data_IF_061085157556
#
_entry.id   IF_061085157556
#
_cell.length_a   1.000
_cell.length_b   1.000
_cell.length_c   1.000
_cell.angle_alpha   90.00
_cell.angle_beta   90.00
_cell.angle_gamma   90.00
#
_symmetry.space_group_name_H-M   'P 1'
#
loop_
_entity.id
_entity.type
_entity.pdbx_description
1 polymer ?
#
# COMPACT_ATOMS: atom_id res chain seq x y z
N UNK A 1 14.72 -5.12 17.20
CA UNK A 1 13.85 -4.65 17.48
C UNK A 1 13.13 -4.09 18.49
N UNK A 2 13.04 -3.15 19.27
CA UNK A 2 13.11 -2.59 21.05
C UNK A 2 11.83 -3.90 22.06
N UNK A 3 12.38 -3.83 22.39
CA UNK A 3 11.62 -5.14 23.62
C UNK A 3 9.95 -4.49 23.76
N UNK A 4 8.57 -5.19 23.61
CA UNK A 4 7.32 -4.93 23.55
C UNK A 4 6.63 -3.80 22.46
N UNK A 5 7.59 -3.61 21.42
CA UNK A 5 7.32 -2.73 20.27
C UNK A 5 7.07 -3.78 18.95
N UNK A 6 6.15 -3.17 17.96
CA UNK A 6 5.62 -4.01 16.87
C UNK A 6 5.92 -3.50 15.68
N UNK A 7 6.26 -4.28 14.49
CA UNK A 7 6.28 -3.04 13.02
C UNK A 7 5.06 -3.66 12.77
N UNK A 8 3.86 -2.80 12.11
CA UNK A 8 2.75 -2.57 11.12
C UNK A 8 2.54 -2.53 9.70
N UNK A 9 1.70 -2.76 9.10
CA UNK A 9 2.01 -3.54 7.83
C UNK A 9 -0.14 -3.16 7.46
N UNK A 10 -0.31 -1.80 6.97
CA UNK A 10 -1.27 -2.37 5.86
C UNK A 10 -1.82 -1.47 4.70
N UNK A 11 -3.08 -1.25 3.84
CA UNK A 11 -2.56 -1.02 2.34
C UNK A 11 -3.73 -0.85 2.10
N UNK A 12 -3.87 -0.58 0.15
CA UNK A 12 -5.16 -0.46 -0.36
C UNK A 12 -6.52 0.11 0.32
N UNK A 13 -5.97 1.47 0.73
CA UNK A 13 -7.13 2.37 1.67
C UNK A 13 -8.29 3.34 1.05
N UNK A 14 -7.67 3.10 -0.54
CA UNK A 14 -7.93 3.84 -1.64
C UNK A 14 -9.27 5.07 -1.30
N UNK A 15 -8.51 5.90 -0.29
CA UNK A 15 -8.84 7.53 0.18
C UNK A 15 -9.35 8.63 -1.03
N UNK A 16 -10.85 8.59 -0.99
CA UNK A 16 -11.32 9.35 -2.23
C UNK A 16 -12.58 8.72 -2.66
N UNK A 17 -13.26 7.67 -2.46
CA UNK A 17 -14.04 7.09 -2.64
C UNK A 17 -15.07 6.33 -1.86
N UNK A 18 -16.25 5.20 -2.51
CA UNK A 18 -17.06 5.84 -3.80
C UNK A 18 -17.11 7.40 -3.56
N UNK A 19 -17.87 7.66 -2.62
CA UNK A 19 -18.33 9.40 -2.21
C UNK A 19 -17.35 10.01 -1.06
N UNK A 20 -17.37 11.11 -1.09
CA UNK A 20 -16.63 12.02 -0.07
C UNK A 20 -17.29 11.30 1.85
N UNK A 21 -18.22 11.00 1.82
CA UNK A 21 -19.17 10.75 2.70
C UNK A 21 -18.67 9.22 3.23
N UNK A 22 -18.35 8.33 2.71
CA UNK A 22 -18.21 6.84 2.55
C UNK A 22 -16.50 6.78 2.59
N UNK A 23 -15.78 7.46 1.91
CA UNK A 23 -14.52 7.77 2.15
C UNK A 23 -13.90 8.65 3.81
N UNK A 24 -15.07 9.51 3.86
CA UNK A 24 -14.59 10.02 5.62
C UNK A 24 -14.92 9.10 6.63
N UNK A 25 -15.75 8.29 6.44
CA UNK A 25 -16.16 7.22 7.33
C UNK A 25 -14.72 6.24 7.49
N UNK A 26 -14.44 5.81 6.27
CA UNK A 26 -13.36 5.24 5.89
C UNK A 26 -12.18 5.84 7.03
N UNK A 27 -11.63 6.90 6.47
CA UNK A 27 -10.56 7.33 7.38
C UNK A 27 -10.85 7.70 8.73
N UNK A 28 -12.23 7.78 9.04
CA UNK A 28 -12.30 7.59 10.70
C UNK A 28 -11.66 6.58 11.45
N UNK A 29 -12.02 5.43 10.45
CA UNK A 29 -11.60 3.90 11.29
C UNK A 29 -10.30 3.97 10.96
N UNK A 30 -9.40 3.99 9.60
CA UNK A 30 -7.77 4.36 9.98
C UNK A 30 -6.90 4.86 10.71
N UNK A 31 -8.01 6.09 10.63
CA UNK A 31 -7.16 7.48 12.19
C UNK A 31 -7.08 6.83 13.49
N UNK A 32 -8.60 6.24 13.71
CA UNK A 32 -8.79 5.10 14.93
C UNK A 32 -7.65 3.81 15.17
N UNK A 33 -7.35 3.26 13.79
CA UNK A 33 -6.81 2.43 13.71
C UNK A 33 -5.21 3.01 14.29
N UNK A 34 -5.03 3.85 13.52
CA UNK A 34 -3.48 4.77 13.96
C UNK A 34 -3.36 5.26 15.12
N UNK A 35 -4.05 5.57 15.46
CA UNK A 35 -4.20 5.61 17.34
C UNK A 35 -4.01 4.92 18.16
N UNK A 36 -4.79 3.55 17.97
CA UNK A 36 -4.09 2.05 18.63
C UNK A 36 -3.08 1.65 18.45
N UNK A 37 -2.43 1.78 17.56
CA UNK A 37 -1.18 1.10 17.23
C UNK A 37 0.43 2.04 17.68
N UNK A 38 -0.22 3.31 17.67
CA UNK A 38 0.93 4.69 18.23
C UNK A 38 1.55 3.82 19.40
N UNK A 39 0.63 3.53 20.63
CA UNK A 39 1.45 3.18 21.67
C UNK A 39 2.78 2.11 21.23
N UNK A 40 2.51 1.41 20.82
CA UNK A 40 3.78 0.09 20.76
C UNK A 40 4.18 -0.47 19.03
N UNK A 41 3.90 1.13 18.29
CA UNK A 41 4.80 0.81 16.66
C UNK A 41 5.95 1.62 17.39
N UNK A 42 6.81 0.69 16.63
CA UNK A 42 8.38 1.53 16.39
C UNK A 42 8.23 1.74 14.66
N UNK A 43 7.82 0.96 14.16
CA UNK A 43 7.80 1.69 12.18
C UNK A 43 6.10 0.79 11.97
N UNK A 44 5.77 1.85 10.37
CA UNK A 44 4.48 1.78 10.29
C UNK A 44 4.52 1.61 8.62
N UNK A 45 3.86 0.40 8.22
CA UNK A 45 4.44 0.38 6.51
C UNK A 45 3.11 0.54 5.90
N UNK A 46 2.73 1.52 5.26
CA UNK A 46 1.37 1.80 4.18
C UNK A 46 1.51 1.67 2.81
N UNK A 47 1.29 -0.27 2.48
CA UNK A 47 1.80 -0.75 1.28
C UNK A 47 1.20 -0.55 0.01
N UNK A 48 1.35 0.55 -0.15
CA UNK A 48 0.64 1.46 -1.75
C UNK A 48 -1.28 1.66 -1.74
N UNK A 49 -1.70 2.05 -2.67
CA UNK A 49 -3.19 2.00 -2.92
C UNK A 49 -3.50 2.81 -1.66
N UNK A 50 -2.66 4.23 -1.09
CA UNK A 50 -3.17 4.99 -0.15
C UNK A 50 -4.39 5.95 -0.15
N UNK A 51 -4.47 6.37 -1.55
CA UNK A 51 -5.35 7.09 -2.38
C UNK A 51 -5.54 6.97 -3.50
N UNK A 52 -6.89 6.79 -3.61
CA UNK A 52 -7.67 6.42 -5.16
C UNK A 52 -6.79 6.98 -6.23
N UNK A 53 -6.89 8.08 -5.89
CA UNK A 53 -5.77 8.76 -6.97
C UNK A 53 -4.78 10.09 -6.72
N UNK A 54 -3.63 10.15 -6.14
CA UNK A 54 -2.38 11.23 -5.95
C UNK A 54 -1.58 11.70 -6.86
N UNK A 55 -1.55 13.00 -7.14
CA UNK A 55 -0.29 13.51 -7.94
C UNK A 55 -0.15 14.61 -7.63
N UNK A 56 1.39 14.85 -7.24
CA UNK A 56 1.99 16.04 -6.72
C UNK A 56 2.56 17.32 -7.50
N UNK A 57 1.43 18.34 -7.55
CA UNK A 57 1.96 19.70 -8.41
C UNK A 57 2.81 20.42 -7.76
N UNK A 58 3.53 20.66 -8.56
CA UNK A 58 5.38 21.64 -7.48
C UNK A 58 4.43 23.05 -6.74
N UNK A 59 3.35 23.56 -7.05
CA UNK A 59 2.56 24.53 -5.93
C UNK A 59 1.09 23.65 -5.22
N UNK A 60 0.92 22.95 -5.73
CA UNK A 60 -0.35 22.73 -5.27
C UNK A 60 -0.19 21.01 -4.74
N UNK A 61 -1.02 21.27 -3.08
CA UNK A 61 -1.10 19.46 -2.85
C UNK A 61 -2.70 18.84 -3.15
N UNK A 62 -3.00 17.96 -3.50
CA UNK A 62 -4.37 17.62 -4.06
C UNK A 62 -5.46 17.93 -2.68
N UNK A 63 -6.78 18.22 -3.24
CA UNK A 63 -7.43 18.97 -2.23
C UNK A 63 -7.57 17.11 -1.41
N UNK A 64 -7.85 17.60 -0.13
CA UNK A 64 -8.76 15.85 0.55
C UNK A 64 -7.77 16.02 1.48
N UNK A 65 -8.19 14.40 2.50
CA UNK A 65 -7.43 13.52 3.22
C UNK A 65 -6.58 14.28 4.26
N UNK A 66 -7.04 15.52 4.54
CA UNK A 66 -6.34 16.46 5.43
C UNK A 66 -5.92 15.77 6.69
N UNK A 67 -7.29 15.06 7.55
CA UNK A 67 -7.03 14.31 8.60
C UNK A 67 -6.13 13.65 8.63
N UNK A 68 -6.11 12.32 7.78
CA UNK A 68 -5.27 11.43 7.48
C UNK A 68 -4.10 11.94 7.28
N UNK A 69 -3.42 12.64 6.88
CA UNK A 69 -1.97 13.39 6.62
C UNK A 69 -1.57 14.14 7.79
N UNK A 70 -2.75 14.72 8.30
CA UNK A 70 -2.06 15.33 9.68
C UNK A 70 -2.28 14.04 10.86
N UNK A 71 -2.73 12.99 10.49
CA UNK A 71 -2.35 11.97 11.60
C UNK A 71 -1.46 10.97 11.46
N UNK A 72 -0.76 11.00 9.79
CA UNK A 72 0.29 11.03 9.92
C UNK A 72 1.74 11.72 9.97
N UNK A 73 1.56 12.53 9.87
CA UNK A 73 1.94 13.44 10.18
C UNK A 73 2.54 13.61 11.78
N UNK A 74 1.64 13.57 12.48
CA UNK A 74 1.56 13.21 14.09
C UNK A 74 2.09 12.23 14.41
N UNK A 75 2.47 11.37 13.68
CA UNK A 75 3.15 10.15 14.22
C UNK A 75 4.30 10.19 13.93
N UNK A 76 4.81 11.02 12.68
CA UNK A 76 6.11 10.79 12.02
C UNK A 76 6.89 11.80 13.19
N UNK A 77 6.08 12.99 13.23
CA UNK A 77 6.71 13.82 14.46
C UNK A 77 6.93 13.55 15.91
N UNK A 78 6.40 12.23 16.23
CA UNK A 78 6.40 11.39 17.37
C UNK A 78 7.55 10.91 17.70
N UNK A 79 8.35 10.35 16.31
CA UNK A 79 9.31 9.98 15.80
C UNK A 79 9.30 8.58 15.82
N UNK A 80 8.25 8.01 14.88
CA UNK A 80 7.34 6.65 14.62
C UNK A 80 8.01 6.86 13.22
N UNK A 81 8.86 6.44 12.54
CA UNK A 81 9.07 5.77 11.03
C UNK A 81 7.92 5.68 10.50
N UNK A 82 7.23 6.78 9.47
CA UNK A 82 6.35 5.97 8.74
C UNK A 82 6.82 5.74 7.48
N UNK A 83 6.41 4.71 6.60
CA UNK A 83 6.52 4.30 5.19
C UNK A 83 5.57 4.23 4.57
N UNK A 84 5.39 4.95 2.80
CA UNK A 84 5.13 4.62 1.99
C UNK A 84 5.12 4.20 0.89
N UNK A 85 4.62 2.79 0.58
CA UNK A 85 5.00 2.38 -1.24
C UNK A 85 3.88 3.10 -1.76
N UNK A 86 4.19 3.33 -3.39
CA UNK A 86 4.00 3.66 -4.43
C UNK A 86 2.57 2.56 -4.75
N UNK A 87 1.61 2.53 -5.18
CA UNK A 87 0.50 1.69 -5.43
C UNK A 87 -0.10 2.08 -6.95
N UNK A 88 -0.36 1.26 -7.95
CA UNK A 88 -1.22 1.31 -9.04
C UNK A 88 -1.88 2.74 -8.99
N UNK A 89 -2.39 3.23 -7.67
CA UNK A 89 -3.31 4.41 -7.74
C UNK A 89 -2.97 5.56 -7.72
N UNK A 90 -1.56 5.86 -6.49
CA UNK A 90 -0.76 6.76 -6.38
C UNK A 90 0.45 6.69 -6.41
N UNK A 91 0.73 6.28 -7.84
CA UNK A 91 2.53 6.17 -8.27
C UNK A 91 2.95 7.71 -8.38
N UNK A 92 2.17 8.96 -8.27
CA UNK A 92 2.99 9.97 -7.94
C UNK A 92 3.08 10.85 -6.94
N UNK A 93 3.48 9.98 -5.94
CA UNK A 93 4.12 10.69 -4.62
C UNK A 93 5.06 11.38 -5.52
N UNK A 94 5.52 12.54 -4.84
CA UNK A 94 6.91 12.74 -4.99
C UNK A 94 7.78 13.48 -3.75
N UNK A 95 8.11 14.56 -3.43
CA UNK A 95 8.70 15.15 -2.72
C UNK A 95 7.79 15.91 -1.87
N UNK A 96 6.31 16.18 -1.95
CA UNK A 96 5.45 16.72 -0.79
C UNK A 96 5.35 15.79 0.88
N UNK A 97 4.65 14.48 0.57
CA UNK A 97 4.73 13.99 1.50
C UNK A 97 5.79 13.90 2.13
N UNK A 98 7.09 13.51 1.73
CA UNK A 98 8.15 13.01 2.79
C UNK A 98 8.66 14.47 3.24
N UNK A 99 8.22 16.03 2.28
CA UNK A 99 8.90 17.16 3.20
C UNK A 99 7.95 17.54 4.22
N UNK A 100 7.04 17.65 3.92
CA UNK A 100 5.67 18.47 4.50
C UNK A 100 4.98 17.08 6.00
N UNK A 101 5.08 15.84 5.78
CA UNK A 101 4.56 14.80 6.34
C UNK A 101 5.49 13.97 7.23
N UNK A 102 6.53 14.33 6.42
CA UNK A 102 7.90 13.35 7.14
C UNK A 102 8.04 11.59 6.65
N UNK A 103 7.42 11.09 5.80
CA UNK A 103 7.15 9.80 5.14
C UNK A 103 8.27 9.39 4.17
N UNK A 104 8.86 8.36 4.62
CA UNK A 104 9.78 8.08 3.56
C UNK A 104 8.44 6.98 2.39
N UNK A 105 9.44 7.08 1.28
CA UNK A 105 8.37 6.68 0.34
C UNK A 105 9.22 5.48 -0.33
N UNK A 106 8.61 4.75 -1.07
CA UNK A 106 9.08 3.69 -1.62
C UNK A 106 8.19 2.94 -2.80
N UNK A 107 9.50 3.24 -4.05
CA UNK A 107 8.60 3.06 -5.64
C UNK A 107 8.80 1.69 -5.81
N UNK A 108 9.73 1.10 -5.07
CA UNK A 108 10.00 -0.72 -5.50
C UNK A 108 9.30 -1.59 -4.09
N UNK A 109 10.17 -2.99 -4.41
CA UNK A 109 9.75 -3.82 -3.52
C UNK A 109 11.45 -3.67 -2.13
N UNK A 110 10.88 -3.92 -1.21
CA UNK A 110 12.16 -3.46 -0.10
C UNK A 110 12.91 -4.65 0.29
N UNK A 111 13.94 -4.96 1.01
CA UNK A 111 13.73 -5.97 2.12
C UNK A 111 14.00 -5.44 3.31
N UNK A 112 13.93 -5.61 4.22
CA UNK A 112 14.25 -5.65 5.85
C UNK A 112 14.23 -6.50 6.55
N UNK A 113 15.29 -6.63 7.95
CA UNK A 113 15.35 -7.58 8.79
C UNK A 113 14.85 -7.78 10.05
N UNK A 114 14.52 -7.85 11.13
CA UNK A 114 14.12 -7.99 11.88
C UNK A 114 14.04 -9.05 12.68
N UNK A 115 14.47 -9.43 14.09
CA UNK A 115 15.17 -9.86 14.98
C UNK A 115 15.37 -11.08 14.61
N UNK A 116 16.52 -11.09 13.06
CA UNK A 116 16.67 -12.22 12.77
C UNK A 116 15.85 -12.54 11.49
N UNK A 117 14.53 -12.40 11.36
CA UNK A 117 13.61 -12.41 10.11
C UNK A 117 13.40 -11.73 9.34
N UNK A 118 13.29 -12.58 7.91
CA UNK A 118 13.05 -11.75 6.76
C UNK A 118 12.57 -11.35 6.01
N UNK A 119 12.31 -10.05 5.85
CA UNK A 119 10.95 -9.16 5.42
C UNK A 119 11.07 -8.57 3.54
N UNK A 120 10.46 -9.54 3.02
CA UNK A 120 10.32 -8.93 1.07
C UNK A 120 8.77 -8.28 1.51
N UNK A 121 8.94 -6.88 0.85
CA UNK A 121 8.13 -6.00 1.23
C UNK A 121 7.05 -5.46 0.08
N UNK A 122 6.01 -4.94 -0.61
CA UNK A 122 5.71 -4.06 -1.38
C UNK A 122 4.51 -3.95 -2.04
N UNK A 123 3.81 -3.18 -2.61
CA UNK A 123 2.84 -3.05 -2.78
C UNK A 123 2.15 -4.43 -3.64
N UNK A 124 2.75 -4.78 -4.83
CA UNK A 124 2.64 -6.39 -5.19
C UNK A 124 2.14 -5.89 -6.85
N UNK A 125 1.73 -4.79 -7.37
CA UNK A 125 1.08 -4.28 -8.75
C UNK A 125 2.58 -4.42 -9.73
N UNK A 126 2.36 -5.31 -10.63
CA UNK A 126 3.02 -5.77 -11.80
C UNK A 126 4.38 -6.60 -11.70
N UNK A 127 4.33 -6.98 -9.94
CA UNK A 127 5.17 -8.51 -10.35
C UNK A 127 4.50 -9.75 -10.28
N UNK A 128 5.54 -10.66 -10.48
CA UNK A 128 4.99 -11.91 -11.03
C UNK A 128 4.93 -12.16 -12.92
N UNK A 129 4.28 -13.34 -12.88
CA UNK A 129 3.95 -13.14 -14.22
C UNK A 129 2.66 -12.51 -15.01
N UNK A 130 2.32 -12.20 -16.58
CA UNK A 130 1.13 -11.07 -16.89
C UNK A 130 1.50 -10.46 -17.17
N UNK A 131 0.55 -9.17 -17.23
CA UNK A 131 -0.06 -8.06 -16.74
C UNK A 131 1.37 -6.99 -17.83
N UNK A 132 0.89 -7.57 -18.74
CA UNK A 132 2.07 -6.90 -19.55
C UNK A 132 1.88 -5.40 -20.24
N UNK A 133 0.39 -5.32 -20.45
CA UNK A 133 -0.17 -4.10 -20.73
C UNK A 133 0.05 -3.30 -19.67
N UNK A 134 0.03 -3.23 -18.27
CA UNK A 134 -0.24 -2.38 -17.04
C UNK A 134 1.10 -2.20 -16.93
N UNK A 135 2.37 -3.23 -17.33
CA UNK A 135 4.03 -3.41 -16.62
C UNK A 135 4.46 -2.49 -18.12
N UNK A 136 3.73 -2.24 -19.22
CA UNK A 136 4.39 -1.05 -20.04
C UNK A 136 3.59 0.24 -20.11
N UNK A 137 1.98 0.34 -19.46
CA UNK A 137 1.83 1.21 -18.70
C UNK A 137 2.64 2.27 -17.87
N UNK A 138 3.45 1.41 -16.81
CA UNK A 138 4.02 1.65 -15.70
C UNK A 138 5.29 2.12 -16.16
N UNK A 139 6.02 2.11 -17.00
CA UNK A 139 7.08 2.37 -18.09
C UNK A 139 6.18 3.97 -18.17
N UNK A 140 5.35 3.90 -19.02
CA UNK A 140 4.81 5.30 -19.14
C UNK A 140 4.96 6.34 -18.16
N UNK A 141 3.87 6.22 -17.29
CA UNK A 141 3.91 6.26 -16.16
C UNK A 141 4.73 6.89 -15.16
N UNK A 142 6.13 6.04 -14.88
CA UNK A 142 7.05 6.17 -14.40
C UNK A 142 8.26 7.35 -15.48
N UNK A 143 7.74 7.75 -16.81
CA UNK A 143 8.69 8.41 -17.54
C UNK A 143 8.15 9.51 -17.08
N UNK A 144 9.79 10.74 -16.71
CA UNK A 144 9.63 12.49 -16.03
C UNK A 144 9.62 13.28 -17.05
N UNK A 145 9.39 12.56 -18.74
CA UNK A 145 8.55 13.20 -19.68
C UNK A 145 7.22 13.35 -19.54
N UNK A 146 6.39 12.36 -19.30
CA UNK A 146 5.23 11.98 -19.23
C UNK A 146 4.77 12.70 -18.21
N UNK A 147 5.30 12.76 -16.43
CA UNK A 147 5.39 13.11 -15.52
C UNK A 147 4.98 14.74 -15.83
N UNK A 148 6.31 15.39 -16.23
CA UNK A 148 6.24 16.61 -16.91
C UNK A 148 5.42 17.14 -17.42
N UNK A 149 4.79 16.24 -18.13
CA UNK A 149 3.60 16.94 -19.50
C UNK A 149 2.53 17.03 -18.55
N UNK A 150 2.12 15.98 -18.00
CA UNK A 150 0.91 15.69 -17.07
C UNK A 150 0.95 17.47 -16.13
N UNK A 151 1.98 17.44 -15.07
CA UNK A 151 2.32 18.56 -14.39
C UNK A 151 1.82 20.10 -14.72
N UNK A 152 1.95 20.17 -16.61
CA UNK A 152 1.43 21.26 -17.19
C UNK A 152 -0.19 21.44 -17.16
N UNK A 153 -0.90 20.64 -17.49
CA UNK A 153 -2.37 20.58 -16.97
C UNK A 153 -2.95 21.17 -15.81
N UNK A 154 -3.77 22.28 -15.88
CA UNK A 154 -4.61 22.81 -14.86
C UNK A 154 -4.58 21.72 -13.56
N UNK A 155 -4.36 21.69 -12.45
CA UNK A 155 -4.66 20.76 -11.65
C UNK A 155 -6.11 20.20 -11.37
N UNK A 156 -7.04 21.31 -11.34
CA UNK A 156 -8.62 21.00 -11.38
C UNK A 156 -8.61 19.63 -12.71
N UNK A 157 -8.23 20.01 -13.86
CA UNK A 157 -8.20 19.16 -15.36
C UNK A 157 -7.73 17.88 -15.31
N UNK A 158 -6.18 17.85 -14.54
CA UNK A 158 -5.56 16.75 -14.32
C UNK A 158 -5.94 15.39 -13.28
N UNK A 159 -6.37 16.42 -12.07
CA UNK A 159 -6.99 15.72 -11.36
C UNK A 159 -8.42 14.79 -11.25
N UNK A 160 -9.23 15.89 -11.80
CA UNK A 160 -10.07 14.97 -12.58
C UNK A 160 -10.50 13.98 -13.27
N UNK A 161 -9.23 13.72 -14.74
CA UNK A 161 -8.58 12.69 -15.76
C UNK A 161 -8.30 11.65 -14.95
N UNK A 162 -7.22 11.87 -13.54
CA UNK A 162 -6.56 10.87 -12.87
C UNK A 162 -7.77 10.23 -12.29
N UNK A 163 -8.71 10.93 -11.90
CA UNK A 163 -10.10 10.54 -10.66
C UNK A 163 -10.33 9.40 -11.76
N UNK A 164 -10.90 9.86 -12.60
CA UNK A 164 -11.73 9.19 -13.89
C UNK A 164 -11.22 7.74 -14.85
N UNK A 165 -9.84 7.92 -14.76
CA UNK A 165 -8.86 6.73 -15.02
C UNK A 165 -8.98 5.75 -14.21
N UNK A 166 -8.57 6.47 -12.61
CA UNK A 166 -8.39 5.29 -11.59
C UNK A 166 -9.90 4.73 -11.71
N UNK A 167 -10.90 5.35 -11.39
CA UNK A 167 -11.77 4.55 -11.28
C UNK A 167 -12.39 3.42 -12.16
N UNK A 168 -12.36 3.89 -13.88
CA UNK A 168 -11.94 2.61 -14.53
C UNK A 168 -11.35 1.56 -14.60
N UNK A 169 -10.13 1.79 -13.92
CA UNK A 169 -9.35 0.73 -13.70
C UNK A 169 -9.59 -0.38 -12.78
N UNK A 170 -10.32 0.38 -11.40
CA UNK A 170 -10.68 -0.75 -10.27
C UNK A 170 -11.86 -1.16 -10.98
N UNK A 171 -13.10 -0.60 -11.46
CA UNK A 171 -13.97 -1.26 -11.82
C UNK A 171 -13.85 -2.08 -13.18
N UNK A 172 -12.78 -2.48 -13.75
CA UNK A 172 -12.16 -3.47 -14.81
C UNK A 172 -12.19 -4.52 -13.96
N UNK A 173 -10.98 -4.41 -12.69
CA UNK A 173 -10.21 -5.42 -12.42
C UNK A 173 -11.66 -6.16 -11.17
N UNK A 174 -12.48 -5.12 -10.88
CA UNK A 174 -13.42 -5.91 -10.03
C UNK A 174 -14.24 -6.80 -10.87
N UNK A 175 -14.44 -6.31 -12.31
CA UNK A 175 -14.93 -7.39 -12.94
C UNK A 175 -14.28 -8.37 -13.37
N UNK A 176 -13.01 -8.48 -13.40
CA UNK A 176 -11.95 -9.85 -13.24
C UNK A 176 -12.49 -10.64 -12.39
N UNK A 177 -12.86 -10.18 -11.48
CA UNK A 177 -13.04 -11.45 -10.22
C UNK A 177 -12.12 -10.92 -8.93
N UNK A 178 -12.47 -11.15 -7.82
CA UNK A 178 -11.66 -11.28 -6.82
C UNK A 178 -11.59 -12.40 -6.22
N UNK A 179 -11.74 -13.35 -7.00
CA UNK A 179 -11.56 -14.80 -6.58
C UNK A 179 -9.91 -15.07 -6.42
N UNK A 180 -9.86 -15.80 -5.31
CA UNK A 180 -8.37 -16.75 -4.87
C UNK A 180 -8.33 -17.75 -6.20
N UNK A 181 -7.36 -17.19 -7.37
CA UNK A 181 -7.29 -18.51 -8.31
C UNK A 181 -6.49 -19.66 -8.60
N UNK A 182 -6.27 -19.92 -7.03
CA UNK A 182 -5.46 -21.15 -6.34
C UNK A 182 -3.81 -20.73 -6.23
N UNK A 183 -3.25 -21.39 -5.27
CA UNK A 183 -1.41 -21.42 -5.49
C UNK A 183 -0.74 -21.52 -7.00
N UNK A 184 -0.96 -22.03 -7.57
CA UNK A 184 -0.55 -22.25 -9.04
C UNK A 184 -1.20 -21.24 -10.37
N UNK A 185 -2.28 -20.49 -9.94
CA UNK A 185 -2.28 -19.38 -10.85
C UNK A 185 -2.38 -17.91 -9.89
N UNK A 186 -2.01 -17.89 -8.49
CA UNK A 186 -1.95 -16.48 -8.06
C UNK A 186 -0.63 -16.30 -8.39
N UNK A 187 -0.82 -15.06 -9.06
CA UNK A 187 0.63 -14.83 -9.76
C UNK A 187 1.76 -14.28 -8.74
N UNK A 188 1.37 -12.99 -7.82
CA UNK A 188 2.06 -13.23 -6.26
C UNK A 188 2.41 -14.13 -5.92
N UNK A 189 1.89 -15.13 -5.43
CA UNK A 189 2.50 -16.42 -5.25
C UNK A 189 3.07 -17.04 -5.60
N UNK A 190 3.22 -17.07 -7.54
CA UNK A 190 4.08 -17.53 -8.26
C UNK A 190 5.67 -16.74 -8.02
N UNK A 191 5.28 -15.30 -7.75
CA UNK A 191 6.33 -14.29 -8.08
C UNK A 191 7.19 -14.36 -6.57
N UNK A 192 6.72 -14.98 -5.31
CA UNK A 192 7.35 -15.07 -3.99
C UNK A 192 8.04 -16.33 -4.27
N UNK A 193 7.59 -17.31 -5.05
CA UNK A 193 8.24 -18.65 -5.63
C UNK A 193 9.76 -18.38 -6.12
N UNK A 194 9.54 -17.69 -6.71
CA UNK A 194 10.69 -17.07 -8.03
C UNK A 194 11.52 -16.65 -7.35
N UNK A 195 11.31 -15.60 -6.48
CA UNK A 195 12.43 -14.95 -5.41
C UNK A 195 12.84 -15.48 -4.90
N UNK A 196 12.14 -16.82 -3.88
CA UNK A 196 12.87 -17.44 -2.98
C UNK A 196 13.85 -18.59 -3.99
N UNK A 197 14.18 -18.98 -4.86
CA UNK A 197 14.78 -19.71 -5.84
C UNK A 197 15.88 -18.84 -5.75
N UNK A 198 16.41 -17.64 -5.40
CA UNK A 198 17.18 -16.34 -5.22
C UNK A 198 18.00 -16.48 -3.78
N UNK A 199 17.07 -15.95 -3.34
CA UNK A 199 17.37 -15.62 -1.77
C UNK A 199 16.28 -16.13 -0.57
N UNK A 200 16.05 -16.50 0.36
CA UNK A 200 15.19 -16.86 1.39
C UNK A 200 14.84 -15.42 1.89
N UNK A 201 13.55 -15.54 2.14
CA UNK A 201 12.83 -14.48 3.13
C UNK A 201 11.80 -15.27 3.82
N UNK A 202 11.73 -14.84 4.55
CA UNK A 202 10.69 -15.49 6.24
C UNK A 202 8.69 -15.13 5.61
N UNK A 203 8.99 -13.99 5.58
CA UNK A 203 7.88 -12.99 5.22
C UNK A 203 7.52 -12.63 3.77
N UNK A 204 6.97 -12.44 3.03
CA UNK A 204 6.36 -11.77 2.36
C UNK A 204 5.07 -11.05 2.42
N UNK A 205 5.41 -9.33 2.26
CA UNK A 205 3.80 -8.45 3.07
C UNK A 205 3.61 -7.82 1.47
N UNK A 206 2.89 -8.36 1.15
CA UNK A 206 1.75 -7.28 -0.16
C UNK A 206 0.25 -7.33 0.05
N UNK A 207 0.14 -5.74 -1.03
CA UNK A 207 -1.37 -5.21 -0.92
C UNK A 207 -1.82 -5.42 -2.32
N UNK A 208 -2.55 -4.77 -3.09
CA UNK A 208 -3.27 -5.18 -4.27
C UNK A 208 -3.91 -6.03 -4.76
N UNK A 209 -3.86 -7.20 -4.18
CA UNK A 209 -4.93 -7.97 -4.33
C UNK A 209 -6.49 -7.75 -4.24
N UNK A 210 -6.72 -7.01 -3.05
CA UNK A 210 -7.88 -6.68 -2.47
C UNK A 210 -8.36 -7.95 -1.50
N UNK A 211 -7.24 -8.98 -1.52
CA UNK A 211 -8.10 -10.39 -1.09
C UNK A 211 -7.14 -10.01 0.63
N UNK A 212 -7.72 -10.80 1.51
CA UNK A 212 -6.65 -10.68 2.49
C UNK A 212 -5.81 -12.35 2.63
N UNK A 213 -5.04 -12.88 2.49
CA UNK A 213 -4.30 -13.81 2.31
C UNK A 213 -3.14 -14.38 3.22
N UNK A 214 -3.37 -15.61 3.83
CA UNK A 214 -2.47 -15.76 4.87
C UNK A 214 -1.65 -17.04 4.66
N UNK A 215 -0.75 -17.41 3.35
CA UNK A 215 -0.69 -18.63 2.68
C UNK A 215 1.05 -19.24 3.09
N UNK A 216 0.82 -19.84 3.71
CA UNK A 216 2.24 -21.25 3.47
C UNK A 216 2.88 -21.51 2.57
N UNK A 217 4.02 -21.22 1.97
CA UNK A 217 5.36 -21.60 1.01
C UNK A 217 5.68 -23.01 1.91
N UNK A 218 5.16 -23.74 2.39
CA UNK A 218 5.90 -24.72 2.68
C UNK A 218 7.11 -25.91 2.36
N UNK A 219 7.26 -25.94 1.29
CA UNK A 219 8.49 -26.26 1.02
C UNK A 219 9.98 -25.40 1.10
N UNK A 220 9.57 -24.01 1.55
CA UNK A 220 10.45 -22.93 1.76
C UNK A 220 10.70 -22.29 2.91
N UNK A 221 9.65 -22.64 4.06
CA UNK A 221 9.22 -22.55 5.48
C UNK A 221 9.65 -20.49 5.41
N UNK A 222 8.58 -20.33 4.36
CA UNK A 222 8.40 -18.75 4.27
C UNK A 222 6.78 -18.60 4.05
N UNK A 223 6.36 -17.58 4.45
CA UNK A 223 5.00 -16.90 4.77
C UNK A 223 4.46 -15.71 3.54
N UNK A 224 3.74 -15.79 2.66
CA UNK A 224 3.20 -15.07 1.96
C UNK A 224 1.02 -13.87 2.41
N UNK A 225 1.86 -12.92 2.65
CA UNK A 225 0.91 -12.17 3.18
C UNK A 225 0.21 -11.28 2.52
N UNK A 226 -1.19 -11.35 2.22
CA UNK A 226 -1.43 -10.34 1.40
C UNK A 226 -2.88 -8.87 2.45
N UNK A 227 -2.53 -7.87 2.46
CA UNK A 227 -3.37 -7.00 3.30
C UNK A 227 -4.94 -7.03 3.15
N UNK A 228 -5.14 -7.42 2.18
CA UNK A 228 -6.72 -6.83 1.36
C UNK A 228 -6.63 -5.42 1.50
N UNK A 229 -8.21 -5.24 1.45
CA UNK A 229 -8.15 -3.57 1.25
C UNK A 229 -9.44 -3.23 2.57
N UNK A 230 -9.35 -1.73 2.49
CA UNK A 230 -9.94 -0.89 3.75
C UNK A 230 -11.52 -0.71 2.96
N UNK A 231 -12.11 -1.03 1.81
CA UNK A 231 -12.82 -0.04 1.16
C UNK A 231 -14.89 -1.20 1.25
N UNK A 232 -14.63 -2.34 0.86
CA UNK A 232 -15.31 -3.11 0.79
C UNK A 232 -16.25 -3.54 2.84
N UNK A 233 -15.51 -2.94 3.72
CA UNK A 233 -16.04 -3.12 5.43
C UNK A 233 -15.42 -4.24 6.10
N UNK A 234 -14.40 -5.19 5.78
CA UNK A 234 -14.24 -5.40 6.76
C UNK A 234 -12.28 -5.70 6.92
N UNK A 235 -11.67 -4.64 7.18
CA UNK A 235 -10.25 -4.08 6.73
C UNK A 235 -9.21 -5.06 7.76
N UNK A 236 -8.24 -5.51 7.13
CA UNK A 236 -7.18 -5.58 7.89
C UNK A 236 -6.00 -5.12 8.21
N UNK A 237 -4.97 -5.67 8.74
CA UNK A 237 -3.67 -5.30 8.84
C UNK A 237 -2.68 -6.10 9.16
N UNK A 238 -1.12 -6.46 8.85
CA UNK A 238 -0.56 -7.36 9.57
C UNK A 238 0.52 -6.35 10.65
N UNK A 239 0.56 -7.06 11.91
CA UNK A 239 1.82 -6.85 12.55
C UNK A 239 2.69 -7.82 12.92
N UNK A 240 4.26 -7.24 12.81
CA UNK A 240 5.12 -8.07 13.50
C UNK A 240 5.78 -7.90 14.89
N UNK A 241 5.56 -8.95 15.59
CA UNK A 241 5.89 -8.81 17.50
C UNK A 241 7.23 -8.73 17.78
N UNK A 242 8.20 -9.35 17.13
CA UNK A 242 9.21 -9.79 16.98
C UNK A 242 9.84 -10.88 16.74
N UNK A 243 8.46 -11.83 16.81
CA UNK A 243 8.79 -13.09 16.64
C UNK A 243 7.92 -13.83 15.54
N UNK A 244 6.36 -13.24 15.45
CA UNK A 244 5.34 -14.08 14.44
C UNK A 244 4.86 -12.77 13.74
N UNK A 245 4.21 -12.71 12.86
CA UNK A 245 3.45 -11.98 11.74
C UNK A 245 2.33 -12.46 12.49
N UNK A 246 0.88 -11.50 12.72
CA UNK A 246 -0.37 -11.62 12.81
C UNK A 246 -1.26 -10.80 11.38
N UNK A 247 -1.99 -11.76 11.19
CA UNK A 247 -2.93 -10.79 10.32
C UNK A 247 -4.23 -10.89 10.80
N UNK A 248 -4.55 -9.77 11.09
CA UNK A 248 -5.82 -9.41 12.15
C UNK A 248 -7.12 -8.43 11.43
N UNK A 249 -8.13 -8.73 11.44
CA UNK A 249 -9.53 -7.79 11.05
C UNK A 249 -9.21 -6.40 11.84
N UNK A 250 -9.44 -5.05 11.73
CA UNK A 250 -10.00 -3.93 12.81
C UNK A 250 -10.89 -3.98 13.23
N UNK A 251 -10.82 -4.05 14.74
CA UNK A 251 -12.41 -4.07 15.71
C UNK A 251 -12.77 -2.51 15.56
N UNK A 252 -13.79 -2.34 15.17
CA UNK A 252 -14.85 -1.09 15.04
C UNK A 252 -15.46 -1.10 16.65
N UNK A 253 -14.47 -0.47 17.48
CA UNK A 253 -14.95 0.17 18.92
C UNK A 253 -15.82 1.36 18.41
#
# INVERSE_FOLDING_TARGET
MEQGKKIYFASDFHLGIPSYEKSREREKIIINWLDSIKKDAQEVYLVGDIFDFWFEYKQTAPKGHIRFLAKIAEITDSGIPVHFFTGNHDMWMFDYLPNEIGVSIHRSTIYREWNGKKFFIGHGDGLGPGDRFYKFLKLFFNSKICQWLFARIHPNLGMGVGNLWSSKSRNSNIEKGEAFLGDEKEWLYMYCREVLEKQHYDFFIFGHRHLVLDIEIQDKNSRYINLGEWFTGNPYFASFDGENVTLEAVQNN
#
